data_IF_143011477527
#
_entry.id   IF_143011477527
#
_cell.length_a   1.000
_cell.length_b   1.000
_cell.length_c   1.000
_cell.angle_alpha   90.00
_cell.angle_beta   90.00
_cell.angle_gamma   90.00
#
_symmetry.space_group_name_H-M   'P 1'
#
loop_
_entity.id
_entity.type
_entity.pdbx_description
1 polymer ?
#
# COMPACT_ATOMS: atom_id res chain seq x y z
N UNK A 1 -10.59 20.37 2.92
CA UNK A 1 -9.34 19.97 2.48
C UNK A 1 -9.20 18.68 2.77
N UNK A 2 -10.28 18.04 3.44
CA UNK A 2 -9.92 16.34 3.58
C UNK A 2 -10.70 15.44 2.42
N UNK A 3 -11.68 16.12 1.99
CA UNK A 3 -11.84 15.59 0.42
C UNK A 3 -11.38 16.24 -0.87
N UNK A 4 -10.08 17.03 -0.75
CA UNK A 4 -9.21 17.10 -1.86
C UNK A 4 -8.25 16.14 -1.56
N UNK A 5 -7.94 15.86 -0.34
CA UNK A 5 -6.97 14.77 0.10
C UNK A 5 -7.51 13.34 -0.32
N UNK A 6 -8.88 12.78 -0.57
CA UNK A 6 -9.60 11.42 -0.64
C UNK A 6 -9.35 12.06 -2.20
N UNK A 7 -10.04 13.10 -2.75
CA UNK A 7 -9.89 13.45 -4.27
C UNK A 7 -8.96 13.00 -5.13
N UNK A 8 -7.28 13.12 -4.44
CA UNK A 8 -6.29 13.15 -5.07
C UNK A 8 -5.99 11.89 -4.99
N UNK A 9 -6.11 11.14 -3.42
CA UNK A 9 -5.59 9.33 -3.56
C UNK A 9 -7.05 8.62 -4.51
N UNK A 10 -7.74 9.30 -4.55
CA UNK A 10 -8.41 8.46 -5.60
C UNK A 10 -8.13 8.55 -7.08
N UNK A 11 -7.79 10.15 -7.50
CA UNK A 11 -7.57 9.69 -9.08
C UNK A 11 -5.81 9.11 -9.05
N UNK A 12 -5.31 9.53 -7.77
CA UNK A 12 -4.31 8.21 -8.34
C UNK A 12 -4.32 6.82 -8.32
N UNK A 13 -5.06 6.38 -7.77
CA UNK A 13 -5.26 5.05 -8.05
C UNK A 13 -6.08 5.02 -9.37
N UNK A 14 -6.72 5.45 -9.49
CA UNK A 14 -7.72 5.54 -10.83
C UNK A 14 -6.57 6.05 -12.20
N UNK A 15 -5.79 6.12 -12.17
CA UNK A 15 -4.64 6.91 -12.93
C UNK A 15 -3.78 5.87 -13.20
N UNK A 16 -3.40 5.02 -12.23
CA UNK A 16 -1.75 4.14 -12.27
C UNK A 16 -1.67 3.28 -13.87
N UNK A 17 -3.01 3.01 -14.52
CA UNK A 17 -2.71 3.15 -15.93
C UNK A 17 -2.30 3.69 -16.69
N UNK A 18 -1.92 4.71 -16.27
CA UNK A 18 -2.03 5.95 -17.35
C UNK A 18 -0.61 6.07 -18.08
N UNK A 19 -0.01 5.93 -19.23
CA UNK A 19 1.13 6.17 -19.75
C UNK A 19 1.73 7.70 -19.14
N UNK A 20 3.15 7.63 -19.11
CA UNK A 20 3.52 8.51 -19.20
C UNK A 20 3.34 9.21 -17.71
N UNK A 21 4.38 10.62 -17.12
CA UNK A 21 3.84 10.80 -15.84
C UNK A 21 3.31 12.01 -15.86
N UNK A 22 2.85 12.57 -16.57
CA UNK A 22 1.13 13.67 -16.47
C UNK A 22 0.56 13.22 -15.14
N UNK A 23 0.05 12.03 -15.52
CA UNK A 23 -1.07 11.47 -14.12
C UNK A 23 -0.17 11.62 -12.40
N UNK A 24 0.87 11.36 -12.31
CA UNK A 24 1.86 11.29 -11.12
C UNK A 24 2.35 13.00 -10.91
N UNK A 25 2.43 13.46 -11.87
CA UNK A 25 2.75 14.84 -11.66
C UNK A 25 1.61 15.82 -11.08
N UNK A 26 0.36 15.61 -11.96
CA UNK A 26 -0.66 16.29 -11.56
C UNK A 26 -1.29 15.85 -9.82
N UNK A 27 -0.89 13.98 -9.27
CA UNK A 27 -0.51 13.97 -7.82
C UNK A 27 0.10 14.37 -7.36
N UNK A 28 1.30 14.66 -7.50
CA UNK A 28 2.65 14.85 -6.68
C UNK A 28 2.13 16.63 -6.72
N UNK A 29 1.85 17.46 -7.27
CA UNK A 29 1.64 18.61 -7.38
C UNK A 29 0.25 19.27 -6.56
N UNK A 30 -0.56 18.37 -6.49
CA UNK A 30 -2.31 18.37 -5.36
C UNK A 30 -1.85 18.20 -4.34
N UNK A 31 -0.37 17.12 -4.26
CA UNK A 31 -0.47 16.97 -2.54
C UNK A 31 0.81 17.97 -1.96
N UNK A 32 1.44 18.51 -2.62
CA UNK A 32 2.27 19.63 -2.24
C UNK A 32 1.65 20.67 -1.95
N UNK A 33 0.92 21.52 -3.08
CA UNK A 33 -0.51 22.33 -2.47
C UNK A 33 -0.87 22.01 -1.24
N UNK A 34 -1.95 21.03 -0.93
CA UNK A 34 -2.63 20.37 0.08
C UNK A 34 -1.38 20.50 1.11
N UNK A 35 -0.49 19.99 1.15
CA UNK A 35 0.32 20.12 2.51
C UNK A 35 0.53 21.27 2.94
N UNK A 36 0.93 22.11 1.72
CA UNK A 36 1.33 23.57 1.89
C UNK A 36 0.08 24.21 2.96
N UNK A 37 -0.68 24.18 2.28
CA UNK A 37 -2.40 24.84 2.82
C UNK A 37 -2.00 24.38 4.12
N UNK A 38 -2.07 22.94 4.57
CA UNK A 38 -2.54 22.29 5.91
C UNK A 38 -1.46 22.69 6.70
N UNK A 39 0.11 23.15 6.49
CA UNK A 39 1.02 23.51 7.23
C UNK A 39 0.63 24.74 7.47
N UNK A 40 0.37 25.86 6.83
CA UNK A 40 0.07 26.96 6.47
C UNK A 40 -0.99 27.36 7.87
N UNK A 41 -1.95 26.81 7.76
CA UNK A 41 -3.08 26.57 8.58
C UNK A 41 -2.75 25.88 9.73
N UNK A 42 -1.80 24.96 9.71
CA UNK A 42 -1.34 24.30 11.59
C UNK A 42 -0.46 24.97 12.12
N UNK A 43 0.21 26.46 11.09
CA UNK A 43 0.93 27.93 12.17
C UNK A 43 0.25 27.84 13.86
N UNK A 44 -0.56 28.17 13.71
CA UNK A 44 -1.56 28.66 14.94
C UNK A 44 -1.49 27.76 15.44
N UNK A 45 -1.41 26.63 15.21
CA UNK A 45 -1.62 25.46 16.55
C UNK A 45 -0.60 24.28 16.42
N UNK A 46 0.98 24.33 17.37
CA UNK A 46 2.00 23.67 17.45
C UNK A 46 1.92 22.31 16.71
N UNK A 47 2.27 21.61 15.79
CA UNK A 47 2.64 20.63 15.58
C UNK A 47 2.94 19.21 16.36
N UNK A 48 2.77 18.52 16.76
CA UNK A 48 2.83 17.72 17.58
C UNK A 48 3.80 16.91 16.83
N UNK A 49 5.46 16.39 17.13
CA UNK A 49 6.18 15.60 16.05
C UNK A 49 5.76 14.48 16.90
N UNK A 50 5.30 13.45 15.96
CA UNK A 50 5.40 12.42 16.04
C UNK A 50 6.59 10.86 15.14
N UNK A 51 6.19 9.72 15.10
CA UNK A 51 7.45 9.20 14.99
C UNK A 51 8.02 9.23 13.30
N UNK A 52 6.86 8.73 12.73
CA UNK A 52 6.72 8.19 11.55
C UNK A 52 7.69 9.70 10.62
N UNK A 53 7.52 10.68 10.73
CA UNK A 53 7.70 11.90 10.60
C UNK A 53 9.41 12.01 10.42
N UNK A 54 10.15 11.41 11.28
CA UNK A 54 11.52 11.40 11.24
C UNK A 54 12.05 10.15 10.06
N UNK A 55 11.64 9.26 10.35
CA UNK A 55 11.97 8.14 9.01
C UNK A 55 11.41 8.75 7.69
N UNK A 56 10.21 9.67 6.81
CA UNK A 56 9.90 9.96 6.06
C UNK A 56 11.04 11.90 5.77
N UNK A 57 10.61 12.02 6.44
CA UNK A 57 11.89 13.20 6.82
C UNK A 57 13.73 13.01 5.84
N UNK A 58 14.12 11.99 7.39
CA UNK A 58 14.93 11.36 6.60
C UNK A 58 15.51 10.99 5.37
N UNK A 59 14.17 10.12 4.92
CA UNK A 59 14.26 9.44 3.10
C UNK A 59 14.61 10.46 2.61
N UNK A 60 13.85 11.94 2.40
CA UNK A 60 14.17 13.33 1.79
C UNK A 60 15.52 13.85 1.84
N UNK A 61 15.57 14.13 2.99
CA UNK A 61 16.96 14.97 3.53
C UNK A 61 17.79 13.83 2.93
N UNK A 62 17.98 12.48 2.52
CA UNK A 62 18.97 11.59 2.25
C UNK A 62 19.43 11.47 1.05
N UNK A 63 18.29 11.43 -0.05
CA UNK A 63 18.25 11.36 -1.30
C UNK A 63 18.57 12.63 -2.06
N UNK A 64 18.30 14.12 -1.22
CA UNK A 64 19.14 15.44 -1.44
C UNK A 64 20.14 15.28 -1.38
N UNK A 65 21.31 14.68 -0.02
CA UNK A 65 22.55 14.38 0.39
C UNK A 65 23.26 13.80 -0.78
N UNK A 66 22.97 12.51 -1.39
CA UNK A 66 23.00 12.12 -2.57
C UNK A 66 23.25 12.68 -3.87
N UNK A 67 22.44 13.77 -3.70
CA UNK A 67 22.23 14.40 -5.58
C UNK A 67 23.27 15.67 -5.34
N UNK A 68 23.42 16.32 -3.84
CA UNK A 68 24.15 17.46 -3.93
C UNK A 68 25.53 17.02 -3.67
N UNK A 69 26.16 15.95 -3.05
CA UNK A 69 27.19 15.50 -3.10
C UNK A 69 27.91 14.77 -3.75
N UNK A 70 26.86 14.55 -4.92
CA UNK A 70 27.18 13.80 -6.21
C UNK A 70 27.66 12.23 -5.70
N UNK A 71 26.72 11.67 -4.96
CA UNK A 71 27.58 10.03 -4.61
C UNK A 71 25.67 9.37 -5.29
N UNK A 72 25.15 9.66 -6.09
CA UNK A 72 24.14 8.98 -6.89
C UNK A 72 24.80 8.55 -8.26
N UNK A 73 24.95 7.48 -8.88
CA UNK A 73 25.00 7.05 -10.50
C UNK A 73 24.34 7.60 -11.24
N UNK A 74 22.78 7.95 -11.34
CA UNK A 74 22.02 9.21 -11.98
C UNK A 74 21.57 10.07 -11.36
N UNK A 75 21.57 11.43 -11.36
CA UNK A 75 20.95 12.27 -10.53
C UNK A 75 19.91 12.78 -10.98
N UNK A 76 19.34 11.93 -12.50
CA UNK A 76 17.83 12.15 -12.76
C UNK A 76 16.92 11.20 -11.44
N UNK A 77 17.43 9.77 -11.62
CA UNK A 77 16.07 9.26 -11.20
C UNK A 77 16.11 9.66 -9.49
N UNK A 78 17.20 10.00 -9.00
CA UNK A 78 17.52 10.81 -7.76
C UNK A 78 16.51 11.56 -7.47
N UNK A 79 16.74 12.83 -8.18
CA UNK A 79 15.76 13.67 -8.04
C UNK A 79 13.99 13.30 -7.98
N UNK A 80 13.67 12.60 -9.26
CA UNK A 80 12.27 11.40 -8.95
C UNK A 80 12.45 11.16 -8.00
N UNK A 81 12.84 10.38 -7.89
CA UNK A 81 13.22 9.54 -6.04
C UNK A 81 12.47 10.50 -4.84
N UNK A 82 13.31 11.94 -5.08
CA UNK A 82 13.30 12.78 -3.86
C UNK A 82 11.89 13.28 -3.95
N UNK A 83 11.54 13.39 -5.20
CA UNK A 83 9.84 14.10 -5.31
C UNK A 83 9.32 13.17 -4.98
N UNK A 84 9.23 11.91 -5.38
CA UNK A 84 8.25 10.76 -4.90
C UNK A 84 8.45 11.03 -2.78
N UNK A 85 9.24 10.55 -2.50
CA UNK A 85 9.37 10.81 -1.44
C UNK A 85 9.00 12.17 -0.41
N UNK A 86 9.14 13.29 -1.56
CA UNK A 86 8.68 14.13 -0.53
C UNK A 86 7.28 14.26 -0.91
N UNK A 87 6.49 13.81 -1.62
CA UNK A 87 4.90 13.77 -1.97
C UNK A 87 4.51 12.40 -0.77
N UNK A 88 5.37 11.65 -0.28
CA UNK A 88 4.67 10.66 0.75
C UNK A 88 5.01 11.56 2.09
N UNK A 89 5.79 12.27 2.56
CA UNK A 89 6.11 13.28 3.11
C UNK A 89 4.86 14.25 3.39
N UNK A 90 4.64 14.41 2.43
CA UNK A 90 3.14 15.67 1.68
C UNK A 90 1.89 15.19 2.39
N UNK A 91 1.72 14.05 2.26
CA UNK A 91 0.62 13.12 2.44
C UNK A 91 0.71 12.65 4.05
N UNK A 92 1.80 12.40 4.12
CA UNK A 92 1.83 12.22 5.83
C UNK A 92 1.83 13.53 6.84
N UNK A 93 2.01 14.50 6.32
CA UNK A 93 2.06 15.84 6.84
C UNK A 93 0.50 16.27 6.85
N UNK A 94 -0.03 15.94 5.46
CA UNK A 94 -1.47 16.25 5.73
C UNK A 94 -2.42 15.86 6.33
N UNK A 95 -2.32 14.86 6.26
CA UNK A 95 -2.89 13.43 7.19
C UNK A 95 -2.97 13.88 8.80
N UNK A 96 -1.61 14.30 9.22
CA UNK A 96 -1.61 14.71 10.24
C UNK A 96 -2.14 16.02 11.04
N UNK A 97 -2.19 17.16 9.82
CA UNK A 97 -3.17 18.22 10.18
C UNK A 97 -4.65 17.60 9.97
N UNK A 98 -5.22 17.31 9.27
CA UNK A 98 -6.42 17.03 8.92
C UNK A 98 -7.36 16.12 9.67
N UNK A 99 -6.41 14.85 10.51
CA UNK A 99 -6.90 13.51 10.91
C UNK A 99 -7.15 13.62 12.41
N UNK A 100 -6.38 15.15 13.34
CA UNK A 100 -7.17 15.55 14.41
C UNK A 100 -8.50 15.62 14.52
N UNK A 101 -9.13 15.84 13.87
CA UNK A 101 -10.25 15.70 13.65
C UNK A 101 -11.05 14.49 13.97
N UNK A 102 -11.83 13.94 14.70
CA UNK A 102 -12.52 12.63 15.44
C UNK A 102 -13.08 12.51 13.46
N UNK A 103 -14.31 13.63 13.45
CA UNK A 103 -15.50 13.10 12.84
C UNK A 103 -14.76 13.31 10.98
N UNK A 104 -13.36 14.10 11.08
CA UNK A 104 -12.92 14.03 9.59
C UNK A 104 -12.03 12.12 9.56
N UNK A 105 -11.54 12.20 10.65
CA UNK A 105 -11.01 10.65 10.50
C UNK A 105 -11.79 9.74 10.34
N UNK A 106 -12.98 9.48 11.35
CA UNK A 106 -14.33 8.59 10.38
C UNK A 106 -14.76 8.34 9.70
N UNK A 107 -15.02 9.67 8.73
CA UNK A 107 -15.08 9.94 7.58
C UNK A 107 -14.15 9.18 6.71
N UNK A 108 -13.20 9.73 6.38
CA UNK A 108 -11.95 9.36 5.77
C UNK A 108 -11.64 8.11 5.69
N UNK A 109 -11.79 7.14 6.80
CA UNK A 109 -11.80 5.27 6.69
C UNK A 109 -12.94 4.89 5.86
N UNK A 110 -14.09 5.63 6.49
CA UNK A 110 -15.77 5.17 5.76
C UNK A 110 -15.20 5.29 3.99
N UNK A 111 -14.48 6.70 3.57
CA UNK A 111 -14.09 6.52 2.21
C UNK A 111 -13.47 5.57 1.48
N UNK A 112 -12.44 5.84 2.38
CA UNK A 112 -11.10 4.54 1.67
C UNK A 112 -11.76 3.25 1.61
N UNK A 113 -12.61 2.70 2.80
CA UNK A 113 -13.14 1.70 2.27
C UNK A 113 -14.12 1.42 1.33
N UNK A 114 -14.88 2.24 1.36
CA UNK A 114 -15.88 2.33 -0.07
C UNK A 114 -15.19 2.34 -1.23
N UNK A 115 -14.13 3.15 -1.32
CA UNK A 115 -13.54 3.62 -2.48
C UNK A 115 -12.98 1.96 -3.11
N UNK A 116 -12.26 1.65 -1.81
CA UNK A 116 -11.16 0.22 -2.37
C UNK A 116 -12.45 -0.89 -2.31
N UNK A 117 -13.65 -0.48 -1.90
CA UNK A 117 -15.04 -2.09 -2.30
C UNK A 117 -15.20 -1.73 -4.01
N UNK A 118 -15.36 -0.31 -4.59
CA UNK A 118 -15.91 0.09 -5.52
C UNK A 118 -14.85 -0.74 -6.78
N UNK A 119 -13.52 -0.04 -6.41
CA UNK A 119 -12.18 -0.82 -6.82
C UNK A 119 -12.31 -2.24 -7.21
N UNK A 120 -12.60 -2.81 -6.06
CA UNK A 120 -13.08 -4.44 -5.80
C UNK A 120 -14.10 -5.03 -7.49
N UNK A 121 -15.03 -4.46 -7.25
CA UNK A 121 -16.06 -5.09 -7.70
C UNK A 121 -15.48 -3.97 -9.64
N UNK A 122 -15.24 -3.02 -9.80
CA UNK A 122 -14.84 -2.63 -10.96
C UNK A 122 -13.38 -3.32 -11.67
N UNK A 123 -12.61 -4.00 -10.87
CA UNK A 123 -11.42 -5.03 -11.19
C UNK A 123 -11.93 -5.83 -11.57
N UNK A 124 -12.74 -6.89 -10.78
CA UNK A 124 -13.41 -7.91 -10.78
C UNK A 124 -14.44 -8.08 -12.38
N UNK A 125 -15.30 -6.89 -12.44
CA UNK A 125 -16.28 -6.66 -13.52
C UNK A 125 -15.14 -6.88 -14.68
N UNK A 126 -14.25 -5.83 -14.93
CA UNK A 126 -13.22 -5.59 -15.62
C UNK A 126 -12.42 -7.14 -16.15
N UNK A 127 -11.53 -7.40 -15.60
CA UNK A 127 -11.16 -8.81 -15.47
C UNK A 127 -11.78 -10.06 -16.12
N UNK A 128 -13.13 -9.75 -15.99
CA UNK A 128 -13.62 -11.18 -17.24
C UNK A 128 -14.85 -10.07 -17.78
N UNK A 129 -14.74 -8.94 -18.39
CA UNK A 129 -15.36 -8.40 -19.30
C UNK A 129 -14.47 -7.51 -20.36
N UNK A 130 -13.13 -7.01 -20.31
CA UNK A 130 -12.59 -5.97 -20.27
C UNK A 130 -11.83 -6.33 -21.72
N UNK A 131 -11.57 -7.57 -21.88
CA UNK A 131 -9.96 -8.16 -23.50
C UNK A 131 -9.26 -7.36 -22.74
N UNK A 132 -8.72 -7.10 -21.61
CA UNK A 132 -7.46 -6.34 -21.50
C UNK A 132 -7.33 -5.08 -21.64
N UNK A 133 -8.57 -4.29 -21.33
CA UNK A 133 -8.44 -3.06 -21.71
C UNK A 133 -8.78 -2.04 -20.26
N UNK A 134 -8.76 -1.25 -20.11
CA UNK A 134 -9.03 -0.51 -19.18
C UNK A 134 -10.27 0.43 -19.20
N UNK A 135 -10.86 0.57 -18.30
CA UNK A 135 -12.20 0.63 -18.48
C UNK A 135 -12.93 0.72 -19.81
N UNK A 136 -12.70 -0.83 -20.32
CA UNK A 136 -13.08 -1.05 -21.53
C UNK A 136 -13.13 -0.49 -22.25
N UNK A 137 -12.64 0.54 -22.29
CA UNK A 137 -11.86 1.93 -23.48
C UNK A 137 -10.34 1.63 -23.68
N UNK A 138 -9.40 1.95 -22.79
CA UNK A 138 -8.03 2.18 -23.43
C UNK A 138 -7.36 0.73 -23.17
N UNK A 139 -6.62 0.48 -23.90
CA UNK A 139 -5.60 -0.72 -24.82
C UNK A 139 -4.18 -0.31 -24.11
N UNK A 140 -3.91 -1.58 -23.29
CA UNK A 140 -2.77 -1.31 -23.09
C UNK A 140 -2.21 -2.66 -23.07
N UNK A 141 -0.24 -2.34 -23.13
CA UNK A 141 0.90 -2.84 -23.87
C UNK A 141 0.53 -4.29 -22.19
N UNK A 142 -0.42 -4.55 -21.46
CA UNK A 142 -0.04 -5.40 -20.61
C UNK A 142 -0.51 -6.55 -21.13
N UNK A 143 0.79 -7.90 -21.54
CA UNK A 143 -0.03 -8.75 -21.91
C UNK A 143 -0.32 -9.59 -20.76
N UNK A 144 -1.68 -9.52 -20.29
CA UNK A 144 -1.92 -10.24 -19.27
C UNK A 144 -3.86 -9.46 -18.46
N UNK A 145 -4.07 -9.81 -17.42
CA UNK A 145 -5.35 -9.38 -16.92
C UNK A 145 -5.34 -7.78 -16.30
N UNK A 146 -5.68 -7.25 -16.39
CA UNK A 146 -6.21 -5.97 -16.04
C UNK A 146 -7.00 -6.01 -15.43
N UNK A 147 -6.39 -5.38 -13.74
CA UNK A 147 -7.06 -5.47 -12.38
C UNK A 147 -7.80 -4.09 -12.35
N UNK A 148 -9.12 -3.32 -12.40
CA UNK A 148 -9.31 -2.50 -12.97
C UNK A 148 -8.23 -1.33 -13.63
N UNK A 149 -7.69 -0.31 -12.62
CA UNK A 149 -6.94 0.81 -12.76
C UNK A 149 -5.35 0.35 -12.62
N UNK A 150 -5.56 -0.46 -11.82
CA UNK A 150 -3.84 -1.43 -11.62
C UNK A 150 -3.62 -2.21 -12.49
N UNK A 151 -2.65 -2.56 -13.31
CA UNK A 151 -2.29 -3.12 -14.18
C UNK A 151 -2.03 -4.61 -13.93
N UNK A 152 -0.62 -4.23 -12.36
CA UNK A 152 -0.34 -5.39 -12.00
C UNK A 152 -0.72 -6.07 -11.04
N UNK A 153 -1.48 -7.20 -11.15
CA UNK A 153 -2.07 -7.90 -10.20
C UNK A 153 -1.85 -8.01 -8.57
N UNK A 154 -0.03 -8.23 -8.48
CA UNK A 154 0.61 -8.24 -7.30
C UNK A 154 0.36 -6.36 -6.55
N UNK A 155 0.56 -5.56 -7.36
CA UNK A 155 -0.33 -3.94 -6.83
C UNK A 155 -1.75 -4.22 -6.39
N UNK A 156 -2.35 -4.47 -7.29
CA UNK A 156 -3.64 -4.59 -7.10
C UNK A 156 -4.17 -5.40 -5.78
N UNK A 157 -3.44 -6.41 -5.10
CA UNK A 157 -3.46 -7.01 -4.24
C UNK A 157 -3.13 -6.11 -2.92
N UNK A 158 -1.77 -5.58 -3.09
CA UNK A 158 -1.40 -4.53 -2.03
C UNK A 158 -2.04 -3.31 -1.56
N UNK A 159 -2.94 -3.28 -2.83
CA UNK A 159 -4.02 -2.16 -2.45
C UNK A 159 -5.26 -2.89 -1.38
N UNK A 160 -5.91 -3.94 -1.96
CA UNK A 160 -6.69 -4.68 -1.32
C UNK A 160 -6.19 -4.67 0.15
N UNK A 161 -4.97 -5.55 0.35
CA UNK A 161 -4.54 -5.35 1.67
C UNK A 161 -4.82 -4.56 2.64
N UNK A 162 -4.61 -3.00 2.33
CA UNK A 162 -4.47 -1.59 2.53
C UNK A 162 -5.98 -1.70 3.49
N UNK A 163 -7.03 -1.63 2.57
CA UNK A 163 -8.60 -1.68 2.41
C UNK A 163 -9.68 -2.63 3.45
N UNK A 164 -9.04 -4.39 3.29
CA UNK A 164 -9.63 -5.05 3.33
C UNK A 164 -9.84 -5.39 5.35
N UNK A 165 -8.96 -4.76 5.78
CA UNK A 165 -8.96 -5.16 7.44
C UNK A 165 -10.27 -4.09 7.72
N UNK A 166 -9.83 -2.93 7.17
CA UNK A 166 -11.32 -1.72 7.79
C UNK A 166 -12.38 -2.78 7.18
N UNK A 167 -13.07 -3.44 6.28
CA UNK A 167 -14.15 -4.34 5.59
C UNK A 167 -14.62 -4.67 6.93
N UNK A 168 -12.95 -6.36 7.21
CA UNK A 168 -13.42 -7.28 8.27
C UNK A 168 -13.75 -6.38 9.89
N UNK A 169 -12.99 -5.77 9.96
CA UNK A 169 -13.25 -4.90 10.90
C UNK A 169 -14.83 -4.26 11.39
N UNK A 170 -14.78 -3.66 9.94
CA UNK A 170 -16.20 -3.35 10.00
C UNK A 170 -17.39 -4.28 10.68
N UNK A 171 -17.52 -5.10 9.95
CA UNK A 171 -18.23 -6.73 9.81
C UNK A 171 -18.38 -6.78 11.37
N UNK A 172 -16.83 -7.08 12.18
CA UNK A 172 -17.49 -7.49 13.45
C UNK A 172 -17.82 -6.55 14.54
N UNK A 173 -17.79 -5.44 14.29
CA UNK A 173 -18.31 -4.12 15.15
C UNK A 173 -19.70 -3.62 15.03
N UNK A 174 -19.55 -3.28 13.90
CA UNK A 174 -21.37 -2.74 13.58
C UNK A 174 -22.54 -3.75 13.51
N UNK A 175 -23.10 -3.78 14.72
CA UNK A 175 -23.86 -5.08 14.46
C UNK A 175 -25.27 -4.62 13.16
N UNK A 176 -25.48 -3.53 12.89
CA UNK A 176 -26.52 -3.31 12.46
C UNK A 176 -26.42 -3.48 11.18
N UNK A 177 -24.73 -3.09 10.29
CA UNK A 177 -24.62 -3.51 8.80
C UNK A 177 -24.22 -4.69 8.80
N UNK A 178 -23.80 -5.71 9.86
CA UNK A 178 -23.15 -6.80 9.60
C UNK A 178 -22.50 -7.24 7.95
N UNK A 179 -24.29 -7.68 7.37
CA UNK A 179 -24.14 -8.25 6.25
C UNK A 179 -23.91 -7.56 5.12
N UNK A 180 -23.88 -6.02 5.21
CA UNK A 180 -23.17 -5.18 4.45
C UNK A 180 -21.47 -5.17 4.35
N UNK A 181 -21.09 -5.22 5.22
CA UNK A 181 -19.73 -5.30 5.57
C UNK A 181 -18.64 -6.52 5.06
N UNK A 182 -19.85 -7.90 5.49
CA UNK A 182 -19.43 -9.31 5.65
C UNK A 182 -19.16 -9.28 3.83
N UNK A 183 -19.87 -8.57 3.05
CA UNK A 183 -20.45 -8.77 1.62
C UNK A 183 -19.27 -7.81 1.19
N UNK A 184 -18.76 -6.74 1.58
CA UNK A 184 -17.62 -6.17 1.18
C UNK A 184 -16.46 -6.77 1.53
N UNK A 185 -16.50 -7.31 2.35
CA UNK A 185 -15.23 -8.26 2.79
C UNK A 185 -15.25 -9.42 1.64
N UNK A 186 -15.83 -10.04 1.53
CA UNK A 186 -15.92 -11.57 0.63
C UNK A 186 -15.51 -10.92 -0.57
N UNK A 187 -16.23 -9.72 -0.61
CA UNK A 187 -15.88 -8.93 -2.46
C UNK A 187 -14.53 -8.59 -2.71
N UNK A 188 -14.16 -8.13 -1.88
CA UNK A 188 -12.21 -7.86 -1.70
C UNK A 188 -11.64 -8.69 -1.74
N UNK A 189 -12.20 -9.77 -0.85
CA UNK A 189 -10.90 -11.12 -0.62
C UNK A 189 -11.41 -11.80 -1.96
N UNK A 190 -12.45 -12.27 -2.12
CA UNK A 190 -12.28 -12.62 -3.91
C UNK A 190 -12.26 -12.13 -5.10
N UNK A 191 -12.16 -10.79 -5.06
CA UNK A 191 -11.08 -9.78 -5.92
C UNK A 191 -9.95 -10.16 -5.96
N UNK A 192 -9.01 -10.46 -4.72
CA UNK A 192 -7.94 -10.58 -4.49
C UNK A 192 -7.25 -12.49 -5.01
N UNK A 193 -8.45 -13.35 -4.59
CA UNK A 193 -8.80 -14.57 -5.53
C UNK A 193 -8.43 -14.61 -6.90
N UNK A 194 -9.37 -13.76 -7.73
CA UNK A 194 -9.16 -12.76 -8.87
C UNK A 194 -8.15 -12.64 -9.62
N UNK A 195 -7.53 -11.86 -8.81
CA UNK A 195 -6.05 -10.96 -9.25
C UNK A 195 -5.02 -12.26 -9.39
N UNK A 196 -5.36 -13.20 -9.15
CA UNK A 196 -4.15 -14.45 -8.78
C UNK A 196 -2.62 -13.72 -8.29
N UNK A 197 -2.92 -13.36 -7.46
CA UNK A 197 -1.39 -12.78 -6.61
C UNK A 197 -1.21 -13.99 -5.14
N UNK A 198 -0.35 -14.63 -5.42
CA UNK A 198 0.24 -15.38 -4.40
C UNK A 198 0.19 -15.18 -3.09
N UNK A 199 1.21 -14.07 -2.98
CA UNK A 199 1.78 -13.04 -1.94
C UNK A 199 0.09 -12.60 -1.30
N UNK A 200 -0.62 -11.76 -2.20
CA UNK A 200 -1.95 -11.04 -1.81
C UNK A 200 -3.13 -11.85 -1.12
N UNK A 201 -2.71 -13.39 -1.71
CA UNK A 201 -3.63 -14.39 -1.10
C UNK A 201 -3.52 -14.84 0.13
N UNK A 202 -2.11 -14.91 0.53
CA UNK A 202 -1.63 -15.59 1.24
C UNK A 202 -1.74 -14.34 3.13
N UNK A 203 -0.74 -12.59 2.09
CA UNK A 203 -1.62 -11.80 3.31
C UNK A 203 -2.86 -11.45 3.63
N UNK A 204 -3.75 -11.34 2.70
CA UNK A 204 -4.88 -11.10 2.89
C UNK A 204 -5.71 -12.25 3.65
N UNK A 205 -5.75 -12.96 3.76
CA UNK A 205 -6.11 -14.59 4.75
C UNK A 205 -5.62 -14.24 5.73
N UNK A 206 -4.48 -14.08 5.95
CA UNK A 206 -4.21 -13.98 7.24
C UNK A 206 -4.56 -12.70 7.78
N UNK A 207 -4.50 -11.23 6.84
CA UNK A 207 -5.34 -10.26 7.92
C UNK A 207 -6.69 -10.73 8.33
N UNK A 208 -7.55 -11.61 7.77
CA UNK A 208 -8.72 -12.37 8.05
C UNK A 208 -8.55 -12.61 9.64
N UNK A 209 -7.91 -13.74 9.65
CA UNK A 209 -7.59 -14.42 11.04
C UNK A 209 -7.07 -13.47 12.03
N UNK A 210 -6.09 -12.38 11.59
CA UNK A 210 -5.33 -11.37 12.63
C UNK A 210 -6.53 -10.61 13.05
N UNK A 211 -6.90 -10.06 12.36
CA UNK A 211 -8.19 -8.93 12.67
C UNK A 211 -9.02 -9.58 13.64
N UNK A 212 -10.01 -10.91 13.11
CA UNK A 212 -10.74 -11.43 13.68
C UNK A 212 -9.97 -12.26 15.38
N UNK A 213 -9.03 -12.54 15.50
CA UNK A 213 -8.07 -12.79 16.47
C UNK A 213 -7.78 -11.87 17.85
N UNK A 214 -7.45 -10.36 17.11
CA UNK A 214 -6.89 -9.69 17.54
C UNK A 214 -8.10 -9.15 18.83
N UNK A 215 -9.42 -8.72 17.45
CA UNK A 215 -10.83 -8.52 18.06
C UNK A 215 -11.35 -9.32 18.99
N UNK A 216 -11.27 -10.32 19.56
CA UNK A 216 -11.36 -11.31 20.56
C UNK A 216 -10.27 -11.41 21.43
N UNK A 217 -9.09 -11.40 21.01
CA UNK A 217 -8.22 -11.42 22.59
C UNK A 217 -8.50 -9.92 23.11
N UNK A 218 -8.44 -8.70 22.45
CA UNK A 218 -9.21 -7.40 22.94
C UNK A 218 -10.27 -7.13 24.03
N UNK A 219 -11.05 -8.73 23.83
CA UNK A 219 -12.40 -8.49 24.16
C UNK A 219 -13.26 -7.96 23.92
N UNK A 220 -13.78 -7.27 22.08
CA UNK A 220 -14.00 -6.47 21.69
C UNK A 220 -14.99 -7.23 20.88
N UNK A 221 -14.79 -8.22 20.01
CA UNK A 221 -15.67 -9.03 19.77
C UNK A 221 -16.02 -10.44 20.74
N UNK A 222 -17.15 -11.06 20.54
CA UNK A 222 -17.45 -12.15 21.13
C UNK A 222 -17.44 -13.26 20.02
N UNK A 223 -17.09 -14.34 20.38
CA UNK A 223 -16.84 -16.13 19.89
C UNK A 223 -17.69 -15.61 18.62
N UNK A 224 -18.66 -15.80 19.60
CA UNK A 224 -20.08 -16.09 18.85
C UNK A 224 -20.17 -14.91 17.68
N UNK A 225 -20.21 -13.62 18.06
CA UNK A 225 -19.87 -12.87 16.56
C UNK A 225 -19.07 -12.87 15.79
N UNK A 226 -17.80 -13.32 16.02
CA UNK A 226 -16.67 -13.61 15.39
C UNK A 226 -17.12 -14.93 14.37
N UNK A 227 -17.68 -16.13 15.13
CA UNK A 227 -18.11 -17.18 14.08
C UNK A 227 -19.73 -16.84 13.24
N UNK A 228 -19.98 -16.43 13.34
CA UNK A 228 -21.27 -16.05 12.97
C UNK A 228 -20.51 -14.87 11.57
N UNK A 229 -19.82 -14.06 11.70
CA UNK A 229 -18.94 -13.33 10.38
C UNK A 229 -18.28 -14.12 9.71
N UNK A 230 -17.89 -14.80 10.24
CA UNK A 230 -16.35 -15.52 9.39
C UNK A 230 -17.32 -16.13 8.66
N UNK A 231 -18.82 -17.29 8.67
CA UNK A 231 -18.86 -17.94 8.27
C UNK A 231 -19.98 -17.24 7.07
N UNK A 232 -20.04 -15.54 7.36
CA UNK A 232 -21.33 -15.37 6.40
C UNK A 232 -20.39 -14.94 5.32
N UNK A 233 -18.80 -14.74 5.96
CA UNK A 233 -17.94 -14.07 4.96
C UNK A 233 -17.38 -15.40 4.04
N UNK A 234 -16.98 -16.38 5.08
CA UNK A 234 -17.22 -17.92 4.11
C UNK A 234 -18.04 -18.12 2.54
N UNK A 235 -19.55 -18.04 3.24
CA UNK A 235 -20.32 -18.47 2.42
C UNK A 235 -20.69 -17.17 1.15
N UNK A 236 -20.54 -16.05 1.50
CA UNK A 236 -20.38 -14.92 0.36
C UNK A 236 -19.12 -15.41 -0.63
N UNK A 237 -17.92 -15.51 0.16
CA UNK A 237 -17.07 -16.09 -0.62
C UNK A 237 -16.73 -17.19 -1.37
N UNK A 238 -17.67 -18.53 -1.13
CA UNK A 238 -17.91 -19.32 -1.73
C UNK A 238 -18.37 -18.88 -2.59
N UNK A 239 -19.62 -18.07 -2.83
CA UNK A 239 -20.51 -17.40 -3.80
C UNK A 239 -20.02 -16.64 -5.15
N UNK A 240 -19.14 -15.82 -4.37
CA UNK A 240 -18.12 -14.93 -5.63
C UNK A 240 -17.03 -15.57 -6.19
N UNK A 241 -16.52 -17.03 -5.53
CA UNK A 241 -15.73 -17.68 -5.91
C UNK A 241 -16.02 -19.03 -6.98
N UNK A 242 -16.99 -19.28 -6.61
CA UNK A 242 -17.96 -19.79 -7.90
C UNK A 242 -18.16 -19.59 -9.00
N UNK A 243 -18.20 -17.89 -8.87
CA UNK A 243 -18.42 -16.92 -10.60
C UNK A 243 -17.19 -16.77 -10.87
N UNK A 244 -16.50 -16.27 -10.31
CA UNK A 244 -15.28 -15.86 -10.45
C UNK A 244 -13.95 -16.76 -10.82
N UNK A 245 -13.95 -17.80 -10.29
CA UNK A 245 -12.63 -18.84 -10.10
C UNK A 245 -11.89 -18.62 -9.92
N UNK A 246 -11.77 -20.11 -9.05
CA UNK A 246 -10.23 -20.72 -8.14
C UNK A 246 -9.24 -21.19 -8.83
N UNK A 247 -9.40 -21.80 -10.41
CA UNK A 247 -8.30 -22.40 -11.21
C UNK A 247 -7.12 -22.03 -10.96
N UNK A 248 -7.13 -20.23 -11.13
CA UNK A 248 -5.81 -20.13 -11.92
C UNK A 248 -5.42 -19.66 -10.58
N UNK A 249 -5.62 -19.42 -9.36
CA UNK A 249 -5.16 -19.17 -7.88
C UNK A 249 -4.65 -20.49 -7.45
N UNK A 250 -5.08 -22.03 -7.38
CA UNK A 250 -4.86 -23.01 -7.55
C UNK A 250 -3.93 -23.07 -8.54
N UNK A 251 -3.38 -23.14 -9.99
CA UNK A 251 -2.29 -23.33 -10.57
C UNK A 251 -1.33 -22.56 -10.35
N UNK A 252 -1.40 -21.18 -9.44
CA UNK A 252 -0.22 -20.64 -9.34
C UNK A 252 0.15 -20.90 -8.29
N UNK A 253 -0.41 -21.07 -7.14
CA UNK A 253 0.38 -22.08 -5.58
C UNK A 253 1.45 -23.24 -6.10
N UNK A 254 0.65 -24.21 -7.14
CA UNK A 254 1.28 -25.44 -7.54
C UNK A 254 2.68 -25.33 -8.34
N UNK A 255 2.85 -23.72 -9.17
CA UNK A 255 3.62 -23.64 -9.74
C UNK A 255 5.48 -23.97 -9.26
N UNK A 256 6.29 -25.22 -9.63
CA UNK A 256 7.33 -25.11 -8.92
C UNK A 256 8.25 -23.52 -9.29
N UNK A 257 8.96 -23.44 -7.84
CA UNK A 257 9.88 -22.64 -8.28
C UNK A 257 9.07 -21.36 -8.38
N UNK A 258 8.55 -20.55 -7.50
CA UNK A 258 7.73 -19.00 -7.89
C UNK A 258 8.63 -18.09 -7.32
N UNK A 259 10.16 -18.39 -7.44
CA UNK A 259 10.99 -17.05 -7.03
C UNK A 259 12.08 -17.26 -7.79
N UNK A 260 12.43 -18.36 -8.49
CA UNK A 260 13.72 -18.27 -9.42
C UNK A 260 14.17 -16.94 -10.17
N UNK A 261 13.00 -16.49 -10.88
CA UNK A 261 13.82 -15.06 -11.23
C UNK A 261 13.31 -14.09 -10.26
N UNK A 262 13.17 -13.94 -9.02
CA UNK A 262 13.16 -13.13 -8.13
C UNK A 262 14.77 -12.98 -6.80
N UNK A 263 15.07 -14.41 -7.18
CA UNK A 263 16.45 -14.49 -6.38
C UNK A 263 17.72 -14.06 -7.28
N UNK A 264 17.77 -13.96 -8.47
CA UNK A 264 18.55 -13.44 -9.03
C UNK A 264 18.83 -11.96 -8.93
N UNK A 265 17.46 -11.33 -8.91
CA UNK A 265 17.53 -9.72 -8.05
C UNK A 265 17.83 -9.68 -6.70
N UNK A 266 17.62 -10.66 -6.06
CA UNK A 266 18.13 -10.42 -4.41
C UNK A 266 19.53 -10.71 -4.52
N UNK A 267 20.19 -11.60 -5.06
CA UNK A 267 21.46 -12.01 -5.04
C UNK A 267 22.48 -10.87 -5.98
N UNK A 268 22.11 -10.37 -6.95
CA UNK A 268 22.37 -9.04 -7.36
C UNK A 268 22.15 -7.83 -6.15
N UNK A 269 20.94 -7.28 -5.86
CA UNK A 269 20.92 -6.17 -5.01
C UNK A 269 21.32 -6.70 -3.32
N UNK A 270 22.01 -8.02 -3.02
CA UNK A 270 23.14 -7.79 -1.55
C UNK A 270 24.50 -8.11 -2.80
N UNK A 271 24.65 -7.97 -3.41
CA UNK A 271 25.87 -7.57 -3.86
C UNK A 271 26.58 -6.37 -4.36
N UNK A 272 25.48 -5.34 -4.81
CA UNK A 272 25.13 -4.03 -4.58
C UNK A 272 25.53 -3.36 -3.10
N UNK A 273 24.53 -3.91 -2.46
CA UNK A 273 24.59 -3.12 -0.86
C UNK A 273 25.95 -3.44 -0.21
N UNK A 274 26.49 -4.73 -0.65
CA UNK A 274 28.00 -5.01 0.00
C UNK A 274 29.21 -4.34 -0.39
N UNK A 275 28.99 -3.81 -1.79
CA UNK A 275 29.38 -2.55 -2.84
C UNK A 275 29.80 -1.11 -2.34
N UNK A 276 28.51 -0.70 -1.63
CA UNK A 276 28.45 0.46 -1.06
C UNK A 276 27.25 0.22 0.20
N UNK A 277 27.57 0.26 1.00
CA UNK A 277 26.98 -0.38 2.26
C UNK A 277 26.13 0.90 2.98
N UNK A 278 26.70 2.10 2.97
CA UNK A 278 26.51 3.57 3.62
C UNK A 278 25.77 4.46 3.11
N UNK A 279 26.23 4.78 1.60
CA UNK A 279 25.29 5.85 0.67
C UNK A 279 24.77 4.94 -0.50
N UNK A 280 24.72 3.72 -0.47
CA UNK A 280 24.12 2.79 -1.16
C UNK A 280 24.76 3.93 -3.13
N UNK A 281 23.43 2.96 -4.43
CA UNK A 281 24.28 4.33 -5.69
C UNK A 281 23.61 5.24 -5.59
N UNK A 282 22.22 5.63 -4.92
CA UNK A 282 21.56 6.85 -5.15
C UNK A 282 20.17 6.15 -5.18
N UNK A 283 19.23 7.15 -4.69
CA UNK A 283 17.78 6.44 -4.81
C UNK A 283 16.92 6.63 -5.83
N UNK A 284 16.62 5.34 -6.38
CA UNK A 284 15.88 5.44 -7.76
C UNK A 284 16.42 4.57 -8.43
N UNK A 285 18.26 4.62 -8.06
CA UNK A 285 18.68 3.94 -9.36
C UNK A 285 19.46 2.87 -9.51
N UNK A 286 18.54 1.58 -8.79
CA UNK A 286 18.31 0.24 -8.72
C UNK A 286 18.59 -0.05 -10.28
N UNK A 287 17.39 0.09 -11.19
CA UNK A 287 17.95 -0.71 -12.81
C UNK A 287 18.71 0.22 -13.73
N UNK A 288 19.45 0.99 -13.07
CA UNK A 288 20.49 1.51 -13.87
C UNK A 288 21.72 0.87 -13.30
N UNK A 289 21.58 0.47 -12.29
CA UNK A 289 22.98 -0.72 -11.24
C UNK A 289 22.97 -1.84 -11.88
N UNK A 290 22.01 -2.52 -12.02
CA UNK A 290 21.72 -4.00 -11.60
C UNK A 290 22.73 -4.71 -12.29
N UNK A 291 22.03 -4.34 -14.14
CA UNK A 291 22.94 -4.63 -15.09
C UNK A 291 24.50 -4.95 -14.33
N UNK A 292 25.27 -4.38 -13.72
CA UNK A 292 26.75 -4.32 -13.89
C UNK A 292 26.46 -5.22 -12.53
N UNK A 293 25.60 -6.20 -11.68
CA UNK A 293 25.33 -6.95 -10.81
C UNK A 293 24.87 -8.04 -11.49
N UNK A 294 23.96 -8.14 -12.38
CA UNK A 294 23.41 -9.45 -12.97
C UNK A 294 24.29 -10.43 -12.87
N UNK A 295 23.82 -11.61 -12.60
CA UNK A 295 24.67 -13.08 -12.97
C UNK A 295 23.95 -13.88 -13.83
N UNK A 296 22.95 -13.40 -14.35
CA UNK A 296 22.07 -13.97 -15.57
C UNK A 296 21.92 -12.90 -16.47
N UNK A 297 22.11 -12.63 -17.28
CA UNK A 297 21.41 -12.06 -18.73
C UNK A 297 19.99 -13.14 -19.09
N UNK A 298 18.85 -12.44 -18.40
CA UNK A 298 17.72 -12.56 -19.05
C UNK A 298 17.12 -12.17 -20.42
N UNK A 299 17.94 -11.53 -20.96
CA UNK A 299 18.02 -10.35 -22.40
C UNK A 299 16.29 -9.42 -22.26
N UNK A 300 15.95 -9.01 -20.53
CA UNK A 300 14.93 -8.28 -20.43
C UNK A 300 15.65 -7.08 -19.29
N UNK A 301 14.56 -5.56 -19.97
CA UNK A 301 15.12 -4.54 -18.83
C UNK A 301 14.38 -4.94 -17.45
N UNK A 302 15.49 -5.09 -16.67
CA UNK A 302 14.60 -5.26 -15.18
C UNK A 302 14.17 -3.78 -14.73
N UNK A 303 13.26 -3.37 -14.34
CA UNK A 303 13.17 -2.27 -14.11
C UNK A 303 13.13 -2.13 -12.32
N UNK A 304 12.69 -3.64 -11.56
CA UNK A 304 12.78 -2.78 -9.85
C UNK A 304 13.22 -4.59 -9.77
N UNK A 305 14.07 -4.38 -8.49
CA UNK A 305 14.66 -5.69 -7.81
C UNK A 305 13.43 -6.79 -7.20
N UNK A 306 11.75 -6.42 -7.55
CA UNK A 306 10.74 -7.00 -6.60
C UNK A 306 10.73 -7.20 -5.39
N UNK A 307 11.80 -6.46 -4.70
CA UNK A 307 11.47 -6.58 -3.22
C UNK A 307 12.02 -4.99 -2.89
N UNK A 308 11.30 -4.21 -2.36
CA UNK A 308 11.09 -2.92 -2.33
C UNK A 308 12.47 -2.57 -1.09
N UNK A 309 12.41 -3.36 -0.01
CA UNK A 309 13.48 -3.84 0.88
C UNK A 309 15.37 -3.91 0.58
N UNK A 310 15.32 -4.40 -0.09
CA UNK A 310 16.17 -4.50 -1.48
C UNK A 310 16.90 -3.49 -1.97
N UNK A 311 16.15 -3.60 -2.96
CA UNK A 311 16.33 -2.35 -3.64
C UNK A 311 16.62 -0.82 -2.71
N UNK A 312 15.02 -0.41 -1.78
CA UNK A 312 15.69 0.83 -0.53
C UNK A 312 17.08 0.83 -0.12
N UNK A 313 17.70 -0.88 0.56
CA UNK A 313 18.78 -0.48 0.84
C UNK A 313 20.11 -0.60 -0.12
N UNK A 314 19.84 -1.21 -1.62
CA UNK A 314 20.83 -0.71 -2.33
C UNK A 314 20.80 0.50 -2.81
N UNK A 315 19.77 1.06 -2.93
CA UNK A 315 19.94 2.66 -3.53
C UNK A 315 20.37 3.77 -2.45
N UNK A 316 20.29 3.31 -1.26
CA UNK A 316 20.18 4.46 0.06
C UNK A 316 21.48 3.85 0.66
N UNK A 317 21.58 2.66 1.11
CA UNK A 317 22.81 1.83 1.73
C UNK A 317 21.68 1.31 3.42
N UNK A 318 22.33 0.91 4.02
CA UNK A 318 22.20 0.13 5.39
C UNK A 318 20.88 1.53 6.00
N UNK A 319 21.85 2.80 6.39
CA UNK A 319 20.86 3.91 6.58
C UNK A 319 19.72 3.94 6.26
N UNK A 320 19.61 3.97 5.06
CA UNK A 320 17.82 4.35 4.62
C UNK A 320 17.36 2.82 4.58
N UNK A 321 17.80 1.59 4.70
CA UNK A 321 17.31 0.71 4.65
C UNK A 321 16.67 0.38 6.10
N UNK A 322 17.67 0.77 7.42
CA UNK A 322 16.98 0.96 8.78
C UNK A 322 15.96 1.84 8.91
N UNK A 323 16.44 3.18 8.47
CA UNK A 323 15.14 4.38 8.27
C UNK A 323 13.73 3.83 8.27
N UNK A 324 13.72 2.80 6.99
CA UNK A 324 12.38 2.17 6.66
C UNK A 324 12.00 1.09 7.48
N UNK A 325 12.68 0.54 7.76
CA UNK A 325 12.62 -0.92 8.68
C UNK A 325 12.29 -0.56 10.28
N UNK A 326 12.85 0.60 11.00
CA UNK A 326 12.32 1.58 12.18
C UNK A 326 10.88 2.33 11.90
N UNK A 327 10.43 3.00 10.91
CA UNK A 327 8.86 3.12 10.55
C UNK A 327 8.15 1.64 10.09
N UNK A 328 8.76 0.50 9.74
CA UNK A 328 7.60 -0.53 9.88
C UNK A 328 7.75 -1.11 11.54
N UNK A 329 8.34 -1.03 11.88
CA UNK A 329 8.30 -1.33 13.31
C UNK A 329 7.72 -0.38 14.23
N UNK A 330 7.39 0.62 14.19
CA UNK A 330 6.60 1.74 14.73
C UNK A 330 5.04 1.30 14.65
N UNK A 331 5.15 1.19 13.12
CA UNK A 331 3.51 0.79 12.63
C UNK A 331 2.68 -0.15 13.71
N UNK A 332 3.80 -1.30 13.75
CA UNK A 332 2.99 -2.74 14.44
C UNK A 332 2.20 -2.54 15.80
N UNK A 333 3.03 -1.61 16.50
CA UNK A 333 2.30 -0.93 18.20
C UNK A 333 0.85 -0.50 17.40
N UNK A 334 0.28 0.68 16.80
CA UNK A 334 -0.26 1.26 16.76
C UNK A 334 -1.34 0.42 15.65
N UNK A 335 -1.22 -0.67 14.93
CA UNK A 335 -1.75 -1.49 13.47
C UNK A 335 -2.63 -2.91 14.56
N UNK A 336 -1.66 -3.26 15.63
CA UNK A 336 -2.10 -4.23 16.40
C UNK A 336 -3.33 -3.87 17.49
N UNK A 337 -3.04 -2.13 17.76
CA UNK A 337 -4.17 -1.44 18.44
C UNK A 337 -5.35 -1.07 18.06
N UNK A 338 -5.36 -0.51 16.63
CA UNK A 338 -6.62 0.06 16.00
C UNK A 338 -6.34 -1.37 14.62
N UNK A 339 -7.28 -2.61 15.21
CA UNK A 339 -6.68 -3.92 14.60
C UNK A 339 -7.37 -2.99 12.95
N UNK A 340 -8.25 -2.17 12.25
CA UNK A 340 -8.51 -1.35 10.98
C UNK A 340 -7.52 -1.45 10.15
N UNK A 341 -6.02 -1.11 10.60
CA UNK A 341 -5.20 -0.56 10.17
C UNK A 341 -4.33 -1.94 10.26
N UNK A 342 -4.08 -2.86 10.28
CA UNK A 342 -3.23 -3.99 10.21
C UNK A 342 -2.57 -4.16 8.63
N UNK A 343 -3.27 -3.79 7.86
CA UNK A 343 -3.29 -3.23 6.41
C UNK A 343 -1.92 -3.10 6.02
N UNK A 344 -1.15 -1.82 6.62
CA UNK A 344 -0.22 -1.19 7.13
C UNK A 344 0.83 -2.43 7.22
N UNK A 345 0.80 -3.09 7.84
CA UNK A 345 2.01 -3.96 8.10
C UNK A 345 1.77 -5.34 6.54
N UNK A 346 0.73 -5.79 6.63
CA UNK A 346 0.50 -6.48 5.19
C UNK A 346 1.27 -5.84 4.22
N UNK A 347 1.27 -4.58 3.66
CA UNK A 347 1.96 -4.30 2.51
C UNK A 347 3.72 -3.69 2.89
N UNK A 348 4.07 -3.79 3.99
CA UNK A 348 5.27 -3.92 4.61
C UNK A 348 6.19 -5.75 4.19
N UNK A 349 4.96 -5.96 4.10
CA UNK A 349 5.05 -7.62 4.40
C UNK A 349 5.50 -7.97 2.66
N UNK A 350 4.34 -7.58 2.04
CA UNK A 350 4.42 -7.60 0.54
C UNK A 350 5.60 -7.06 0.04
N UNK A 351 6.02 -5.73 0.59
CA UNK A 351 7.24 -5.32 -0.07
C UNK A 351 8.36 -6.14 -0.10
N UNK A 352 8.28 -6.99 0.86
CA UNK A 352 9.60 -7.94 0.92
C UNK A 352 9.63 -8.97 -0.01
N UNK A 353 8.90 -9.26 -1.16
CA UNK A 353 8.48 -10.18 -2.10
C UNK A 353 8.43 -9.71 -3.62
N UNK A 354 7.73 -8.40 -3.39
CA UNK A 354 7.48 -7.34 -4.48
C UNK A 354 7.43 -5.86 -4.24
N UNK A 355 7.07 -4.86 -5.46
CA UNK A 355 7.72 -3.56 -5.06
C UNK A 355 6.18 -2.27 -5.11
N UNK A 356 5.61 -2.65 -4.35
CA UNK A 356 4.31 -1.87 -3.81
C UNK A 356 4.64 -0.20 -3.66
N UNK A 357 5.44 -0.26 -3.03
CA UNK A 357 5.70 1.17 -2.99
C UNK A 357 6.56 2.13 -3.67
N UNK A 358 6.62 1.50 -4.88
CA UNK A 358 7.30 2.09 -6.18
C UNK A 358 6.11 2.84 -7.10
N UNK A 359 4.93 2.35 -6.51
CA UNK A 359 3.94 3.04 -7.23
C UNK A 359 3.14 4.28 -6.20
N UNK A 360 3.59 5.84 -6.88
CA UNK A 360 3.56 6.76 -5.53
C UNK A 360 2.10 6.67 -5.11
N UNK A 361 0.66 6.25 -5.86
CA UNK A 361 -0.29 6.53 -4.96
C UNK A 361 -0.78 5.37 -4.02
N UNK A 362 -0.15 4.48 -4.69
CA UNK A 362 -0.39 3.34 -3.82
C UNK A 362 0.75 3.04 -2.02
N UNK A 363 2.12 3.68 -2.53
CA UNK A 363 2.24 3.84 -1.31
C UNK A 363 1.91 5.31 -0.58
N UNK A 364 0.92 6.20 -1.38
CA UNK A 364 0.32 7.22 -0.94
C UNK A 364 -0.66 6.81 0.35
N UNK A 365 -1.71 5.68 -0.55
CA UNK A 365 -2.57 5.23 0.65
C UNK A 365 -2.31 4.26 1.84
N UNK A 366 -0.62 3.81 1.52
CA UNK A 366 -0.23 2.91 2.73
C UNK A 366 0.46 4.03 3.54
N UNK A 367 0.86 5.37 3.82
CA UNK A 367 1.30 6.90 4.19
C UNK A 367 0.04 7.59 4.83
N UNK A 368 -1.01 7.29 4.06
CA UNK A 368 -1.96 8.24 4.79
C UNK A 368 -2.88 7.07 5.84
N UNK A 369 -3.13 5.95 5.83
CA UNK A 369 -3.08 5.29 7.27
C UNK A 369 -2.91 5.36 8.06
N UNK A 370 -0.93 5.43 7.44
CA UNK A 370 0.08 5.52 8.98
C UNK A 370 -0.46 7.03 9.55
N UNK A 371 -0.79 7.76 8.69
CA UNK A 371 -1.21 9.09 9.40
C UNK A 371 -2.61 9.02 10.77
N UNK A 372 -3.43 8.20 9.67
CA UNK A 372 -4.54 8.32 10.27
C UNK A 372 -4.50 6.69 11.86
N UNK A 373 -3.17 6.23 11.89
CA UNK A 373 -2.84 5.46 13.20
C UNK A 373 -1.81 6.28 13.95
N UNK A 374 -1.24 7.33 13.64
CA UNK A 374 -0.36 8.05 14.40
C UNK A 374 -1.68 9.12 15.03
N UNK A 375 -2.95 9.60 14.82
CA UNK A 375 -3.63 10.18 14.94
C UNK A 375 -4.96 9.69 16.21
N UNK A 376 -4.89 8.48 16.11
CA UNK A 376 -5.82 8.00 16.59
C UNK A 376 -6.49 8.11 18.00
N UNK A 377 -5.34 8.23 18.89
CA UNK A 377 -5.35 8.71 20.54
C UNK A 377 -6.09 9.63 20.60
N UNK A 378 -6.28 10.79 19.84
CA UNK A 378 -7.30 12.07 19.81
C UNK A 378 -8.83 11.53 19.37
N UNK A 379 -8.88 11.17 18.35
CA UNK A 379 -10.09 10.18 18.66
C UNK A 379 -10.64 9.22 19.43
N UNK A 380 -9.92 8.56 19.87
CA UNK A 380 -10.59 7.89 21.04
C UNK A 380 -10.93 8.37 22.00
N UNK A 381 -10.63 9.53 22.94
CA UNK A 381 -11.86 10.05 23.56
C UNK A 381 -13.24 10.66 23.26
N UNK A 382 -13.61 11.13 21.63
CA UNK A 382 -14.10 10.85 21.67
C UNK A 382 -15.42 9.71 21.26
N UNK A 383 -14.59 8.50 20.82
CA UNK A 383 -15.44 7.24 20.42
C UNK A 383 -16.12 6.67 21.71
N UNK A 384 -16.03 7.12 22.52
CA UNK A 384 -16.26 6.59 24.10
C UNK A 384 -17.49 7.87 24.80
N UNK A 385 -18.01 8.93 24.27
CA UNK A 385 -18.58 9.76 24.06
C UNK A 385 -20.00 9.28 23.20
N UNK A 386 -19.76 8.48 22.28
CA UNK A 386 -20.51 8.53 21.53
C UNK A 386 -21.21 6.40 21.27
N UNK A 387 -20.76 5.97 22.44
CA UNK A 387 -21.57 5.01 22.54
C UNK A 387 -22.00 5.04 24.19
#
# INVERSE_FOLDING_TARGET
MHYLLAALLFFGILTLWAPGYWAVAVFEVGMFGLAAVALLRSLRTAPRFCYPLAPLLFAVFWGLVQWWTGRTVSPFETRIAVARWTTLLAVFTAGLVLFRDAHVHRWFRSAMLWFGFLVAILATLQTFTAEGKVFWIFQTESIGRVMGPILYYNHYAAFMEVVLPMAVYASLRRRRDTLLYSGMAAVMYASVIASASRTGFVLASAEIVVVAALLWLQGRASGSAIGSSLLRVTLLLAVFTAVVGWGRIWERLHTPDPFAGRREFDVSSIHMIAARPWFGFGLGTWPVVYPAYATIDTGKFANRAHDDWMEWTADGGLPFGIALASLFLWCLRPAFGSVWGIGVVAVFLHAAVDYPFSRPALAAWTVVTIALLATRKQSAGAERADQ
#
